data_IF_654201554500
#
_entry.id   IF_654201554500
#
_cell.length_a   1.000
_cell.length_b   1.000
_cell.length_c   1.000
_cell.angle_alpha   90.00
_cell.angle_beta   90.00
_cell.angle_gamma   90.00
#
_symmetry.space_group_name_H-M   'P 1'
#
loop_
_entity.id
_entity.type
_entity.pdbx_description
1 polymer ?
#
# COMPACT_ATOMS: atom_id res chain seq x y z
N UNK A 1 3.65 -26.94 7.59
CA UNK A 1 3.95 -24.96 7.80
C UNK A 1 3.28 -24.76 6.13
N UNK A 2 2.61 -23.93 6.62
CA UNK A 2 1.27 -23.72 4.98
C UNK A 2 2.29 -22.73 4.83
N UNK A 3 3.08 -22.80 2.79
CA UNK A 3 4.01 -21.82 2.50
C UNK A 3 2.80 -20.89 2.05
N UNK A 4 3.02 -19.37 2.37
CA UNK A 4 1.64 -18.52 1.79
C UNK A 4 1.93 -18.20 0.29
N UNK A 5 1.35 -19.03 -0.61
CA UNK A 5 1.68 -19.51 -2.01
C UNK A 5 0.50 -18.00 -2.80
N UNK A 6 0.26 -16.99 -2.35
CA UNK A 6 -0.76 -16.18 -2.52
C UNK A 6 -0.40 -14.62 -2.71
N UNK A 7 -0.23 -14.07 -3.87
CA UNK A 7 0.67 -12.47 -3.62
C UNK A 7 -0.76 -11.84 -3.59
N UNK A 8 -2.16 -11.95 -3.72
CA UNK A 8 -3.01 -11.09 -3.39
C UNK A 8 -3.74 -11.83 -2.52
N UNK A 9 -4.79 -11.34 -1.28
CA UNK A 9 -5.33 -11.38 -0.20
C UNK A 9 -6.79 -10.50 -0.43
N UNK A 10 -7.45 -10.95 -0.07
CA UNK A 10 -8.82 -10.17 0.86
C UNK A 10 -9.06 -9.49 1.77
N UNK A 11 -9.20 -8.55 2.07
CA UNK A 11 -8.81 -7.53 3.07
C UNK A 11 -8.90 -8.26 4.40
N UNK A 12 -9.90 -8.82 4.58
CA UNK A 12 -9.63 -9.76 6.43
C UNK A 12 -8.72 -10.66 6.17
N UNK A 13 -8.17 -11.49 5.67
CA UNK A 13 -7.13 -12.26 5.18
C UNK A 13 -5.69 -10.94 5.66
N UNK A 14 -5.76 -9.84 5.03
CA UNK A 14 -4.42 -9.44 4.62
C UNK A 14 -4.15 -8.49 6.40
N UNK A 15 -5.25 -8.35 7.02
CA UNK A 15 -5.25 -7.32 8.20
C UNK A 15 -5.29 -8.70 9.11
N UNK A 16 -5.51 -9.66 8.88
CA UNK A 16 -5.18 -10.48 9.74
C UNK A 16 -3.74 -11.11 10.08
N UNK A 17 -3.17 -11.52 9.11
CA UNK A 17 -1.47 -11.59 9.05
C UNK A 17 -0.89 -10.49 9.43
N UNK A 18 -0.87 -9.39 8.92
CA UNK A 18 -0.12 -8.29 9.18
C UNK A 18 -0.50 -7.48 10.95
N UNK A 19 -1.76 -8.01 11.63
CA UNK A 19 -1.92 -8.07 12.88
C UNK A 19 -0.97 -8.78 13.81
N UNK A 20 -1.41 -10.10 13.75
CA UNK A 20 -0.81 -11.62 14.08
C UNK A 20 1.19 -11.32 13.93
N UNK A 21 1.47 -10.68 13.05
CA UNK A 21 2.59 -10.37 12.52
C UNK A 21 3.26 -9.20 13.25
N UNK A 22 2.52 -8.38 13.58
CA UNK A 22 3.03 -7.06 14.89
C UNK A 22 2.88 -7.34 15.84
N UNK A 23 2.53 -8.10 16.71
CA UNK A 23 1.67 -9.08 17.91
C UNK A 23 3.32 -9.69 18.18
N UNK A 24 3.73 -10.47 17.71
CA UNK A 24 4.20 -11.33 17.67
C UNK A 24 6.16 -11.05 18.16
N UNK A 25 6.44 -9.52 17.73
CA UNK A 25 7.48 -9.15 18.33
C UNK A 25 9.00 -9.86 17.73
N UNK A 26 8.57 -10.88 17.49
CA UNK A 26 10.22 -11.71 16.68
C UNK A 26 10.38 -11.29 15.26
N UNK A 27 11.49 -10.67 15.30
CA UNK A 27 12.44 -10.39 14.38
C UNK A 27 13.00 -12.14 14.02
N UNK A 28 12.92 -12.14 12.22
CA UNK A 28 13.36 -13.04 12.00
C UNK A 28 11.92 -14.01 10.92
N UNK A 29 11.66 -14.37 9.94
CA UNK A 29 11.39 -14.73 9.03
C UNK A 29 11.44 -14.71 7.73
N UNK A 30 12.04 -14.89 6.56
CA UNK A 30 12.24 -14.23 5.30
C UNK A 30 10.69 -14.76 4.61
N UNK A 31 9.48 -13.37 4.51
CA UNK A 31 8.15 -14.50 3.65
C UNK A 31 9.15 -14.35 2.69
N UNK A 32 8.16 -15.05 1.47
CA UNK A 32 8.55 -15.09 0.26
C UNK A 32 6.83 -14.94 -0.04
N UNK A 33 6.60 -13.53 -0.93
CA UNK A 33 5.36 -13.70 -1.77
C UNK A 33 6.48 -14.10 -3.13
N UNK A 34 5.07 -14.83 -3.84
CA UNK A 34 5.18 -15.34 -5.19
C UNK A 34 4.41 -14.43 -6.19
N UNK A 35 4.71 -13.54 -6.83
CA UNK A 35 4.14 -12.53 -7.76
C UNK A 35 4.59 -13.09 -9.03
N UNK A 36 3.15 -12.91 -10.20
CA UNK A 36 3.31 -13.35 -11.49
C UNK A 36 3.87 -11.99 -11.78
N UNK A 37 5.20 -11.75 -12.48
CA UNK A 37 5.73 -10.67 -13.53
C UNK A 37 5.74 -11.05 -14.96
N UNK A 38 5.41 -11.03 -15.71
CA UNK A 38 5.51 -11.11 -16.99
C UNK A 38 5.11 -12.64 -17.19
N UNK A 39 4.54 -13.16 -16.78
CA UNK A 39 3.77 -14.68 -16.99
C UNK A 39 5.04 -15.48 -16.18
N UNK A 40 5.88 -15.31 -15.44
CA UNK A 40 7.14 -15.53 -14.45
C UNK A 40 6.59 -15.75 -13.12
N UNK A 41 6.41 -16.75 -12.44
CA UNK A 41 6.27 -16.45 -10.76
C UNK A 41 8.05 -15.62 -10.31
N UNK A 42 8.11 -14.95 -9.84
CA UNK A 42 9.29 -14.26 -9.10
C UNK A 42 8.26 -13.81 -7.47
N UNK A 43 9.72 -14.51 -7.05
CA UNK A 43 9.70 -14.70 -5.44
C UNK A 43 10.24 -13.24 -4.57
N UNK A 44 9.68 -12.85 -4.08
CA UNK A 44 9.76 -11.61 -3.10
C UNK A 44 10.39 -11.85 -1.92
N UNK A 45 11.65 -11.46 -1.41
CA UNK A 45 11.75 -11.86 0.02
C UNK A 45 11.40 -10.45 0.67
N UNK A 46 10.28 -10.41 1.92
CA UNK A 46 10.40 -9.39 2.65
C UNK A 46 11.58 -9.05 3.92
N UNK A 47 12.46 -8.27 3.60
CA UNK A 47 13.71 -8.06 4.60
C UNK A 47 13.13 -7.33 5.55
N UNK A 48 11.97 -6.42 5.07
CA UNK A 48 11.98 -5.13 6.50
C UNK A 48 11.42 -5.87 7.49
N UNK A 49 11.18 -5.00 8.84
CA UNK A 49 11.00 -5.04 10.30
C UNK A 49 9.45 -4.53 10.04
N UNK A 50 8.65 -3.33 8.93
CA UNK A 50 7.97 -2.75 9.22
C UNK A 50 7.25 -3.37 7.52
N UNK A 51 6.05 -4.33 7.58
CA UNK A 51 4.92 -4.23 6.93
C UNK A 51 3.81 -3.14 6.89
N UNK A 52 3.64 -3.28 5.36
CA UNK A 52 2.59 -2.60 5.09
C UNK A 52 1.45 -3.22 4.15
N UNK A 53 0.07 -2.59 4.12
CA UNK A 53 -0.95 -3.29 3.55
C UNK A 53 -1.00 -2.19 2.45
N UNK A 54 -1.14 -2.84 1.31
CA UNK A 54 -1.50 -2.32 -0.24
C UNK A 54 -2.78 -2.55 -0.43
N UNK A 55 -3.53 -1.52 -0.99
CA UNK A 55 -4.90 -2.54 -2.07
C UNK A 55 -4.67 -1.75 -2.99
N UNK A 56 -4.65 -2.69 -4.65
CA UNK A 56 -4.57 -2.54 -5.93
C UNK A 56 -6.25 -2.34 -6.24
N UNK A 57 -6.56 -1.71 -7.01
CA UNK A 57 -8.06 -1.22 -7.84
C UNK A 57 -7.88 -1.98 -9.00
N UNK A 58 -8.80 -2.88 -9.41
CA UNK A 58 -8.38 -3.53 -10.69
C UNK A 58 -9.58 -2.15 -11.46
N UNK A 59 -9.17 -1.75 -12.65
CA UNK A 59 -10.45 -1.54 -13.37
C UNK A 59 -11.00 -2.28 -14.56
N UNK A 60 -11.99 -2.12 -15.19
CA UNK A 60 -13.32 -1.23 -14.88
C UNK A 60 -14.15 -1.67 -13.37
N UNK A 61 -14.49 -2.91 -12.84
CA UNK A 61 -14.81 -3.05 -11.79
C UNK A 61 -15.01 -2.41 -10.25
N UNK A 62 -13.93 -1.40 -10.37
CA UNK A 62 -13.43 -1.26 -8.85
C UNK A 62 -13.05 -2.20 -8.10
N UNK A 63 -13.23 -3.68 -8.48
CA UNK A 63 -12.58 -4.75 -7.30
C UNK A 63 -11.14 -4.50 -7.03
N UNK A 64 -11.12 -5.00 -5.43
CA UNK A 64 -9.60 -4.60 -4.64
C UNK A 64 -9.12 -5.93 -4.38
N UNK A 65 -8.01 -5.86 -4.36
CA UNK A 65 -7.06 -6.96 -4.17
C UNK A 65 -5.71 -6.77 -3.02
N UNK A 66 -5.38 -7.11 -1.95
CA UNK A 66 -4.17 -6.22 -1.12
C UNK A 66 -3.30 -7.17 -1.29
N UNK A 67 -2.23 -6.35 -0.68
CA UNK A 67 -0.75 -6.76 -0.89
C UNK A 67 -0.33 -6.36 0.84
N UNK A 68 0.53 -7.22 1.15
CA UNK A 68 1.00 -7.10 2.86
C UNK A 68 2.53 -7.36 2.04
N UNK A 69 3.46 -5.97 2.17
CA UNK A 69 4.80 -5.85 1.72
C UNK A 69 5.56 -5.14 2.51
N UNK A 70 7.15 -5.10 2.72
CA UNK A 70 7.59 -3.91 3.29
C UNK A 70 8.06 -2.84 1.66
N UNK A 71 8.18 -1.68 2.41
CA UNK A 71 7.96 -0.84 1.49
C UNK A 71 9.24 -0.69 0.10
N UNK A 72 10.41 -1.71 0.71
CA UNK A 72 11.49 -2.07 -0.64
C UNK A 72 10.69 -2.84 -1.72
N UNK A 73 9.89 -4.06 -1.32
CA UNK A 73 9.33 -5.24 -1.70
C UNK A 73 8.52 -4.61 -2.57
N UNK A 74 7.64 -3.88 -2.30
CA UNK A 74 6.39 -2.88 -2.91
C UNK A 74 6.74 -2.19 -4.19
N UNK A 75 7.54 -1.25 -3.69
CA UNK A 75 8.39 -0.19 -4.64
C UNK A 75 9.09 -0.82 -5.80
N UNK A 76 9.65 -2.11 -5.81
CA UNK A 76 9.62 -2.97 -6.78
C UNK A 76 9.02 -3.57 -7.77
N UNK A 77 7.93 -3.70 -6.86
CA UNK A 77 6.90 -4.40 -7.80
C UNK A 77 6.23 -3.69 -8.47
N UNK A 78 5.81 -2.48 -8.02
CA UNK A 78 4.61 -1.32 -8.14
C UNK A 78 5.26 -1.01 -9.76
N UNK A 79 6.83 -0.60 -9.97
CA UNK A 79 7.27 0.16 -11.32
C UNK A 79 7.63 -1.35 -12.03
N UNK A 80 7.22 -2.57 -11.87
CA UNK A 80 7.13 -3.37 -12.97
C UNK A 80 6.25 -3.58 -13.46
N UNK A 81 5.13 -2.98 -12.77
CA UNK A 81 3.28 -2.77 -13.23
C UNK A 81 3.53 -1.95 -14.63
N UNK A 82 2.59 -2.06 -15.63
CA UNK A 82 2.57 -0.66 -16.27
C UNK A 82 1.82 0.25 -16.10
N UNK A 83 1.64 1.45 -16.36
CA UNK A 83 1.56 2.70 -15.43
C UNK A 83 0.10 2.71 -15.52
N UNK A 84 -0.96 2.42 -16.17
CA UNK A 84 -2.27 1.96 -16.09
C UNK A 84 -2.63 1.39 -15.03
N UNK A 85 -1.98 0.34 -14.77
CA UNK A 85 -2.29 -0.62 -13.68
C UNK A 85 -1.73 -0.22 -12.12
N UNK A 86 -0.91 0.84 -12.35
CA UNK A 86 -0.37 1.61 -11.00
C UNK A 86 -1.40 1.76 -10.12
N UNK A 87 -3.03 1.74 -10.02
CA UNK A 87 -3.84 2.31 -8.95
C UNK A 87 -3.87 1.55 -7.89
N UNK A 88 -2.82 2.26 -6.52
CA UNK A 88 -2.82 1.10 -5.81
C UNK A 88 -2.56 2.41 -4.55
N UNK A 89 -3.41 2.07 -3.49
CA UNK A 89 -3.62 2.73 -2.20
C UNK A 89 -2.99 2.33 -0.74
N UNK A 90 -2.33 2.90 -0.08
CA UNK A 90 -2.03 2.70 1.20
C UNK A 90 -3.80 2.17 1.85
N UNK A 91 -3.53 1.22 2.59
CA UNK A 91 -4.56 1.03 3.87
C UNK A 91 -3.27 1.32 5.36
N UNK A 92 -4.12 2.24 5.71
CA UNK A 92 -4.27 2.77 7.51
C UNK A 92 -4.89 1.88 8.28
N UNK A 93 -3.67 1.34 8.73
CA UNK A 93 -4.79 -0.01 9.94
C UNK A 93 -5.04 0.54 11.22
N UNK A 94 -5.99 0.13 11.72
CA UNK A 94 -7.04 0.97 12.76
C UNK A 94 -5.80 0.52 14.01
N UNK A 95 -5.69 1.73 14.95
CA UNK A 95 -4.55 1.19 16.04
C UNK A 95 -3.54 0.97 15.85
N UNK A 96 -2.76 0.82 14.61
CA UNK A 96 -1.45 1.21 14.14
C UNK A 96 -0.71 2.73 14.40
N UNK A 97 0.04 3.66 15.03
CA UNK A 97 0.22 4.56 14.67
C UNK A 97 0.77 5.65 13.41
N UNK A 98 0.06 6.41 12.73
CA UNK A 98 0.39 6.75 11.87
C UNK A 98 0.73 8.26 11.56
N UNK A 99 1.49 9.18 10.57
CA UNK A 99 1.62 9.89 10.58
C UNK A 99 0.38 11.06 10.41
N UNK A 100 0.51 12.51 11.00
CA UNK A 100 -0.81 13.39 10.62
C UNK A 100 -1.19 13.37 9.17
N UNK A 101 -1.98 13.18 8.35
CA UNK A 101 -1.96 13.54 6.78
C UNK A 101 -3.14 14.71 6.86
N UNK A 102 -3.44 15.14 5.64
CA UNK A 102 -4.31 15.83 5.70
C UNK A 102 -4.58 15.69 3.54
N UNK A 103 -5.61 15.13 3.21
CA UNK A 103 -6.00 15.10 1.70
C UNK A 103 -6.90 16.79 1.22
N UNK A 104 -6.07 17.73 0.77
CA UNK A 104 -6.36 18.91 0.31
C UNK A 104 -6.83 18.81 -0.90
N UNK A 105 -8.07 19.40 -1.44
CA UNK A 105 -8.95 19.34 -2.78
C UNK A 105 -9.90 20.94 -2.88
N UNK A 106 -9.68 20.92 -3.76
CA UNK A 106 -10.72 22.30 -3.93
C UNK A 106 -11.04 22.44 -5.70
N UNK A 107 -12.10 22.76 -6.07
CA UNK A 107 -12.42 23.32 -7.42
C UNK A 107 -11.79 24.46 -8.45
N UNK A 108 -11.13 24.00 -9.18
CA UNK A 108 -10.22 25.13 -9.50
C UNK A 108 -10.93 26.38 -10.72
N UNK A 109 -12.08 25.50 -11.75
CA UNK A 109 -12.88 26.11 -12.14
C UNK A 109 -13.77 27.16 -11.41
N UNK A 110 -14.28 26.50 -10.31
CA UNK A 110 -15.02 27.34 -9.47
C UNK A 110 -14.23 28.40 -8.73
N UNK A 111 -13.07 28.11 -8.40
CA UNK A 111 -12.25 28.70 -7.76
C UNK A 111 -10.86 29.25 -8.63
N UNK A 112 -11.26 30.48 -9.64
CA UNK A 112 -10.02 30.94 -10.19
C UNK A 112 -8.57 31.55 -9.92
N UNK A 113 -8.49 32.71 -8.86
CA UNK A 113 -8.31 33.14 -8.07
C UNK A 113 -7.43 32.71 -6.87
N UNK A 114 -7.88 31.66 -6.71
CA UNK A 114 -7.39 31.24 -5.22
C UNK A 114 -5.70 30.28 -5.47
N UNK A 115 -4.87 30.62 -4.75
CA UNK A 115 -3.69 30.19 -4.89
C UNK A 115 -3.45 28.80 -3.69
N UNK A 116 -3.43 28.12 -4.66
CA UNK A 116 -3.36 26.60 -3.68
C UNK A 116 -2.09 26.17 -3.21
N UNK A 117 -1.25 26.55 -3.53
CA UNK A 117 0.05 27.04 -2.82
C UNK A 117 0.40 27.37 -1.42
N UNK A 118 -0.31 29.03 -2.09
CA UNK A 118 -0.25 29.69 -1.01
C UNK A 118 -0.92 28.99 0.76
N UNK A 119 -2.21 28.67 0.07
CA UNK A 119 -3.86 27.80 1.04
C UNK A 119 -2.64 26.97 1.93
N UNK A 120 -1.39 26.40 1.26
CA UNK A 120 -1.29 24.85 1.59
C UNK A 120 -0.34 25.61 2.51
N UNK A 121 0.47 26.47 2.24
CA UNK A 121 1.43 27.26 3.25
C UNK A 121 1.03 27.85 4.59
N UNK A 122 0.12 28.66 4.15
CA UNK A 122 -0.54 29.07 5.46
C UNK A 122 -1.32 28.42 6.64
N UNK A 123 -1.97 26.47 5.51
CA UNK A 123 -2.59 25.63 6.61
C UNK A 123 -1.42 25.13 7.35
N UNK A 124 -0.52 25.12 7.45
CA UNK A 124 0.86 24.37 7.72
C UNK A 124 1.65 25.29 8.56
N UNK A 125 1.31 26.43 8.96
CA UNK A 125 1.60 27.55 9.54
C UNK A 125 0.96 27.83 10.31
N UNK A 126 -0.40 27.56 11.05
CA UNK A 126 -1.26 27.53 12.06
C UNK A 126 -0.67 26.46 13.04
#
# INVERSE_FOLDING_TARGET
MAHATRTFWTQAEALEFITERQKNNNSVNHRFFSSLIYGKRVYFFCQGEILYLFSFESQPEGKRRYQVADIDVFIHEYYQLPANQRHTYEIIIDKKPSKLYFDLEYDISANPKINGPRLTTNFIQV
#
